data_IF_775538774328
#
_entry.id   IF_775538774328
#
_cell.length_a   1.000
_cell.length_b   1.000
_cell.length_c   1.000
_cell.angle_alpha   90.00
_cell.angle_beta   90.00
_cell.angle_gamma   90.00
#
_symmetry.space_group_name_H-M   'P 1'
#
loop_
_entity.id
_entity.type
_entity.pdbx_description
1 polymer ?
#
# COMPACT_ATOMS: atom_id res chain seq x y z
N UNK A 1 -8.48 -21.99 -6.08
CA UNK A 1 -8.57 -21.15 -5.26
C UNK A 1 -9.29 -21.25 -3.93
N UNK A 2 -8.52 -21.07 -2.48
CA UNK A 2 -9.45 -21.08 -1.30
C UNK A 2 -10.53 -20.42 -0.92
N UNK A 3 -11.63 -21.08 -0.67
CA UNK A 3 -12.72 -19.96 -0.68
C UNK A 3 -12.76 -19.00 0.55
N UNK A 4 -12.39 -17.74 0.34
CA UNK A 4 -12.51 -16.88 1.67
C UNK A 4 -13.95 -16.73 2.00
N UNK A 5 -13.89 -16.49 3.39
CA UNK A 5 -15.41 -15.83 4.23
C UNK A 5 -15.69 -14.64 3.69
N UNK A 6 -16.70 -14.43 3.44
CA UNK A 6 -17.03 -12.63 3.39
C UNK A 6 -16.45 -11.40 4.07
N UNK A 7 -15.82 -12.05 5.72
CA UNK A 7 -15.28 -11.25 6.44
C UNK A 7 -13.88 -11.56 6.06
N UNK A 8 -13.12 -12.13 5.31
CA UNK A 8 -12.02 -12.25 5.02
C UNK A 8 -11.74 -11.39 3.67
N UNK A 9 -12.57 -11.11 2.92
CA UNK A 9 -12.47 -10.38 1.29
C UNK A 9 -12.75 -9.02 1.92
N UNK A 10 -13.75 -8.56 3.09
CA UNK A 10 -14.07 -6.92 3.72
C UNK A 10 -12.42 -6.80 4.33
N UNK A 11 -11.84 -7.46 4.55
CA UNK A 11 -10.23 -7.39 5.74
C UNK A 11 -9.47 -7.04 4.45
N UNK A 12 -9.61 -7.98 3.40
CA UNK A 12 -8.48 -7.92 2.19
C UNK A 12 -8.93 -6.46 1.45
N UNK A 13 -10.36 -5.94 1.52
CA UNK A 13 -10.51 -4.48 0.63
C UNK A 13 -10.19 -3.52 1.35
N UNK A 14 -10.08 -3.70 2.65
CA UNK A 14 -9.55 -2.45 3.77
C UNK A 14 -8.26 -2.39 3.88
N UNK A 15 -7.56 -3.89 3.70
CA UNK A 15 -6.05 -3.49 3.76
C UNK A 15 -5.88 -3.19 2.70
N UNK A 16 -6.07 -3.68 1.75
CA UNK A 16 -6.05 -2.71 -0.36
C UNK A 16 -6.27 -1.30 -0.20
N UNK A 17 -7.20 -0.85 0.77
CA UNK A 17 -7.27 0.81 0.48
C UNK A 17 -6.06 1.26 1.54
N UNK A 18 -6.05 0.98 2.42
CA UNK A 18 -5.09 1.10 3.59
C UNK A 18 -3.46 1.50 3.02
N UNK A 19 -2.96 0.12 2.06
CA UNK A 19 -1.53 0.04 1.39
C UNK A 19 -1.66 1.66 0.35
N UNK A 20 -2.80 1.61 -0.63
CA UNK A 20 -2.80 3.08 -1.19
C UNK A 20 -2.72 4.17 -0.39
N UNK A 21 -3.77 4.10 0.33
CA UNK A 21 -3.77 5.55 1.26
C UNK A 21 -2.26 5.56 1.87
N UNK A 22 -1.44 4.97 2.43
CA UNK A 22 -0.38 4.96 3.41
C UNK A 22 0.57 5.35 1.65
N UNK A 23 0.61 5.00 0.61
CA UNK A 23 1.46 5.28 -1.09
C UNK A 23 1.11 6.72 -0.93
N UNK A 24 -0.09 7.16 -1.31
CA UNK A 24 -0.32 8.54 -1.74
C UNK A 24 0.57 9.64 -0.13
N UNK A 25 0.61 9.15 1.46
CA UNK A 25 1.28 10.17 2.15
C UNK A 25 2.45 10.00 2.53
N UNK A 26 3.35 8.93 1.67
CA UNK A 26 4.89 8.60 1.73
C UNK A 26 4.94 9.57 -0.13
N UNK A 27 3.99 8.73 -0.88
CA UNK A 27 4.61 10.58 -1.63
C UNK A 27 4.42 11.72 -1.42
N UNK A 28 3.50 12.00 -0.91
CA UNK A 28 3.68 13.50 -0.23
C UNK A 28 4.63 13.60 0.95
N UNK A 29 5.05 12.85 1.49
CA UNK A 29 6.34 12.86 2.07
C UNK A 29 7.53 13.16 1.43
N UNK A 30 7.63 12.50 0.92
CA UNK A 30 9.21 12.30 -0.38
C UNK A 30 9.13 13.54 -0.89
N UNK A 31 7.99 14.29 -1.37
CA UNK A 31 8.22 15.70 -2.40
C UNK A 31 8.49 16.83 -1.30
N UNK A 32 7.81 17.15 -0.08
CA UNK A 32 7.84 17.80 0.77
C UNK A 32 8.70 17.72 1.80
N UNK A 33 9.21 16.82 1.96
CA UNK A 33 10.55 16.78 2.61
C UNK A 33 12.04 17.30 2.46
N UNK A 34 12.72 18.17 3.08
CA UNK A 34 13.82 18.35 2.42
C UNK A 34 15.12 17.97 2.72
N UNK A 35 14.86 17.22 3.72
CA UNK A 35 16.19 15.61 4.15
C UNK A 35 16.48 15.02 3.04
N UNK A 36 17.37 14.55 1.97
CA UNK A 36 17.29 13.91 1.15
C UNK A 36 17.38 12.23 1.81
N UNK A 37 17.94 12.04 2.94
CA UNK A 37 17.88 10.45 3.64
C UNK A 37 16.52 10.14 4.08
N UNK A 38 15.52 11.25 4.17
CA UNK A 38 14.24 10.99 4.54
C UNK A 38 13.06 11.36 3.00
N UNK A 39 13.57 11.65 2.30
CA UNK A 39 13.55 11.66 0.91
C UNK A 39 13.05 9.80 0.48
N UNK A 40 14.79 9.55 0.89
CA UNK A 40 15.02 7.87 0.24
C UNK A 40 14.04 7.01 0.79
N UNK A 41 14.09 7.09 2.26
CA UNK A 41 13.36 6.15 3.17
C UNK A 41 11.65 6.49 2.60
N UNK A 42 10.97 7.69 2.60
CA UNK A 42 10.00 7.54 1.99
C UNK A 42 9.40 6.88 0.80
N UNK A 43 10.43 7.19 0.25
CA UNK A 43 10.84 6.66 -1.38
C UNK A 43 10.64 4.53 -1.61
N UNK A 44 11.39 4.18 -0.52
CA UNK A 44 11.48 2.67 -0.34
C UNK A 44 10.69 2.08 0.45
N UNK A 45 9.58 2.83 1.20
CA UNK A 45 8.68 2.83 2.45
C UNK A 45 7.21 2.77 0.54
N UNK A 46 7.25 3.14 -0.01
CA UNK A 46 6.46 4.03 -1.24
C UNK A 46 6.58 2.58 -2.07
N UNK A 47 7.84 1.62 -2.30
CA UNK A 47 7.80 1.17 -3.03
C UNK A 47 7.07 -0.51 -2.56
N UNK A 48 7.55 -0.56 -0.88
CA UNK A 48 7.52 -1.63 -0.14
C UNK A 48 5.80 -1.83 -0.77
N UNK A 49 4.88 -0.77 -0.08
CA UNK A 49 3.10 -0.36 -0.07
C UNK A 49 2.72 -1.42 -1.35
N UNK A 50 3.71 -0.50 -2.45
CA UNK A 50 3.26 -0.60 -3.70
C UNK A 50 3.44 -2.45 -3.98
N UNK A 51 4.15 -2.99 -3.47
CA UNK A 51 4.49 -4.75 -3.96
C UNK A 51 3.37 -5.03 -3.12
N UNK A 52 3.06 -4.82 -2.00
CA UNK A 52 2.36 -5.08 -1.67
C UNK A 52 0.60 -4.65 -1.97
N UNK A 53 0.26 -3.83 -2.29
CA UNK A 53 -0.99 -3.58 -3.03
C UNK A 53 -1.04 -4.11 -4.21
N UNK A 54 -0.33 -4.03 -4.83
CA UNK A 54 -0.05 -5.11 -6.41
C UNK A 54 -0.71 -6.69 -5.68
N UNK A 55 0.13 -6.90 -4.54
CA UNK A 55 -0.21 -8.47 -3.74
C UNK A 55 -1.41 -8.76 -3.48
N UNK A 56 -1.99 -7.84 -2.85
CA UNK A 56 -3.54 -8.08 -2.25
C UNK A 56 -5.02 -7.35 -3.83
N UNK A 57 -4.30 -6.88 -4.62
CA UNK A 57 -5.06 -7.16 -6.00
C UNK A 57 -5.70 -8.14 -6.40
N UNK A 58 -4.50 -9.05 -6.22
CA UNK A 58 -4.75 -10.36 -6.91
C UNK A 58 -6.05 -11.01 -6.10
N UNK A 59 -6.05 -10.70 -4.80
CA UNK A 59 -6.83 -11.47 -3.96
C UNK A 59 -8.47 -10.67 -4.03
N UNK A 60 -8.15 -9.20 -4.60
CA UNK A 60 -9.65 -8.69 -4.14
C UNK A 60 -10.63 -8.27 -5.10
N UNK A 61 -10.08 -8.76 -6.50
CA UNK A 61 -10.88 -9.05 -7.56
C UNK A 61 -11.14 -7.23 -8.39
N UNK A 62 -9.89 -6.71 -8.44
CA UNK A 62 -9.87 -5.60 -9.44
C UNK A 62 -8.57 -6.25 -10.44
#
# INVERSE_FOLDING_TARGET
MANLTAMECLLLEEHFRSENAMLQLLQFAQHHCRDPRCQNICETMAQEHRQQSDHLARYVNL
#
